data_IF_501429096538
#
_entry.id   IF_501429096538
#
_cell.length_a   1.000
_cell.length_b   1.000
_cell.length_c   1.000
_cell.angle_alpha   90.00
_cell.angle_beta   90.00
_cell.angle_gamma   90.00
#
_symmetry.space_group_name_H-M   'P 1'
#
loop_
_entity.id
_entity.type
_entity.pdbx_description
1 polymer ?
#
# COMPACT_ATOMS: atom_id res chain seq x y z
N UNK A 1 28.98 16.40 -60.83
CA UNK A 1 28.76 15.58 -62.32
C UNK A 1 27.28 14.59 -61.32
N UNK A 2 26.31 14.97 -62.10
CA UNK A 2 25.06 14.68 -62.62
C UNK A 2 25.26 12.68 -62.74
N UNK A 3 23.79 12.74 -62.57
CA UNK A 3 22.30 12.89 -62.71
C UNK A 3 21.10 11.88 -62.35
N UNK A 4 20.58 11.88 -61.89
CA UNK A 4 18.73 11.56 -62.43
C UNK A 4 18.27 9.97 -62.95
N UNK A 5 18.14 9.56 -61.93
CA UNK A 5 16.64 9.03 -62.06
C UNK A 5 16.26 8.16 -63.01
N UNK A 6 14.98 6.88 -63.18
CA UNK A 6 14.30 6.34 -63.68
C UNK A 6 14.98 4.95 -63.80
N UNK A 7 14.13 3.93 -63.82
CA UNK A 7 12.69 3.45 -63.82
C UNK A 7 12.08 1.71 -64.25
N UNK A 8 11.14 1.50 -63.97
CA UNK A 8 10.37 0.24 -64.01
C UNK A 8 10.95 -0.63 -63.78
N UNK A 9 10.11 -2.43 -63.89
CA UNK A 9 8.57 -2.40 -63.98
C UNK A 9 8.65 -3.93 -64.02
N UNK A 10 7.31 -4.53 -63.53
CA UNK A 10 7.32 -6.34 -63.54
C UNK A 10 8.11 -7.35 -62.56
N UNK A 11 7.47 -8.18 -61.98
CA UNK A 11 5.80 -8.46 -62.24
C UNK A 11 5.78 -9.82 -60.90
N UNK A 12 4.62 -9.85 -60.23
CA UNK A 12 3.42 -11.19 -59.97
C UNK A 12 4.21 -12.07 -59.35
N UNK A 13 3.78 -12.45 -58.03
CA UNK A 13 2.96 -13.41 -57.76
C UNK A 13 1.84 -12.99 -56.18
N UNK A 14 0.70 -13.89 -56.41
CA UNK A 14 -0.20 -13.50 -55.67
C UNK A 14 -0.13 -14.65 -54.19
N UNK A 15 -0.65 -14.23 -52.93
CA UNK A 15 -1.54 -14.43 -52.35
C UNK A 15 -2.67 -13.78 -51.50
N UNK A 16 -3.58 -13.52 -51.48
CA UNK A 16 -4.92 -12.95 -50.78
C UNK A 16 -5.25 -13.36 -49.35
N UNK A 17 -5.30 -12.98 -47.99
CA UNK A 17 -6.10 -13.13 -47.38
C UNK A 17 -6.67 -11.89 -47.04
N UNK A 18 -8.05 -11.26 -47.16
CA UNK A 18 -8.75 -10.18 -47.16
C UNK A 18 -9.32 -10.93 -45.67
N UNK A 19 -9.51 -10.55 -44.48
CA UNK A 19 -10.20 -10.36 -43.28
C UNK A 19 -10.88 -8.77 -43.32
N UNK A 20 -11.84 -8.08 -43.86
CA UNK A 20 -12.85 -7.38 -42.62
C UNK A 20 -13.16 -7.96 -41.56
N UNK A 21 -13.25 -7.39 -40.37
CA UNK A 21 -13.96 -7.25 -39.13
C UNK A 21 -14.06 -5.78 -39.10
N UNK A 22 -14.98 -5.57 -39.62
CA UNK A 22 -15.43 -4.09 -38.52
C UNK A 22 -16.05 -5.10 -37.11
N UNK A 23 -15.54 -4.90 -36.32
CA UNK A 23 -16.18 -5.02 -34.97
C UNK A 23 -16.07 -4.01 -34.22
N UNK A 24 -16.98 -3.22 -33.52
CA UNK A 24 -17.20 -2.00 -32.47
C UNK A 24 -16.88 -2.74 -31.21
N UNK A 25 -15.50 -2.54 -31.00
CA UNK A 25 -14.75 -2.48 -30.27
C UNK A 25 -14.79 -0.95 -29.29
N UNK A 26 -15.45 -0.73 -28.53
CA UNK A 26 -15.20 0.38 -27.53
C UNK A 26 -13.26 0.32 -27.39
N UNK A 27 -12.78 1.16 -27.53
CA UNK A 27 -11.57 1.51 -26.93
C UNK A 27 -11.81 1.82 -25.56
N UNK A 28 -11.40 1.08 -24.60
CA UNK A 28 -11.57 1.30 -23.25
C UNK A 28 -10.27 1.75 -23.21
N UNK A 29 -10.68 2.80 -23.18
CA UNK A 29 -9.23 3.72 -22.46
C UNK A 29 -9.55 3.26 -21.09
N UNK A 30 -8.74 2.72 -20.62
CA UNK A 30 -8.34 1.93 -19.01
C UNK A 30 -7.80 3.36 -18.61
N UNK A 31 -8.33 3.92 -18.16
CA UNK A 31 -7.81 5.44 -17.12
C UNK A 31 -7.36 4.18 -16.22
N UNK A 32 -5.89 4.28 -16.30
CA UNK A 32 -5.39 4.04 -14.97
C UNK A 32 -5.45 5.20 -13.72
N UNK A 33 -7.11 5.08 -13.36
CA UNK A 33 -6.65 6.30 -12.77
C UNK A 33 -5.91 5.79 -11.71
N UNK A 34 -4.73 6.63 -11.29
CA UNK A 34 -3.89 7.09 -9.81
C UNK A 34 -4.75 6.77 -9.14
N UNK A 35 -4.64 5.74 -8.08
CA UNK A 35 -5.24 5.58 -6.86
C UNK A 35 -5.09 6.70 -6.05
N UNK A 36 -6.22 7.31 -6.01
CA UNK A 36 -6.74 8.45 -4.68
C UNK A 36 -6.02 8.29 -3.24
N UNK A 37 -5.30 9.38 -3.36
CA UNK A 37 -4.36 9.21 -1.89
C UNK A 37 -4.92 10.63 -0.88
N UNK A 38 -4.63 10.04 0.24
CA UNK A 38 -4.51 11.20 1.19
C UNK A 38 -3.24 11.84 1.78
N UNK A 39 -2.90 12.73 2.45
CA UNK A 39 -1.63 13.37 2.75
C UNK A 39 -1.50 13.41 4.41
N UNK A 40 -0.79 12.27 4.76
CA UNK A 40 -0.90 12.48 6.27
C UNK A 40 0.76 12.88 6.62
N UNK A 41 0.99 13.70 7.78
CA UNK A 41 1.89 14.08 8.47
C UNK A 41 2.46 13.32 9.42
N UNK A 42 3.47 12.62 9.48
CA UNK A 42 4.08 11.23 10.23
C UNK A 42 5.36 12.07 10.87
N UNK A 43 6.00 11.07 12.02
CA UNK A 43 6.79 11.43 12.45
C UNK A 43 8.29 11.38 11.58
N UNK A 44 8.33 11.22 10.67
CA UNK A 44 9.11 10.91 9.63
C UNK A 44 9.00 11.70 8.03
N UNK A 45 7.82 12.35 8.32
CA UNK A 45 7.94 13.46 6.82
C UNK A 45 6.25 12.86 6.91
N UNK A 46 5.85 14.30 5.64
CA UNK A 46 4.28 13.84 5.01
C UNK A 46 4.59 11.99 4.25
N UNK A 47 3.37 11.28 4.26
CA UNK A 47 3.25 10.05 3.66
C UNK A 47 1.88 10.49 2.51
N UNK A 48 1.56 10.07 1.64
CA UNK A 48 0.91 9.65 0.77
C UNK A 48 0.14 8.10 0.84
N UNK A 49 -1.10 7.77 1.71
CA UNK A 49 -1.70 7.13 1.92
C UNK A 49 -3.07 6.94 1.01
N UNK A 50 -3.32 5.57 0.51
CA UNK A 50 -4.18 4.89 -0.01
C UNK A 50 -5.72 5.92 0.30
N UNK A 51 -6.67 6.19 -0.12
CA UNK A 51 -8.13 6.69 0.64
C UNK A 51 -8.40 5.28 0.83
N UNK A 52 -8.51 4.25 -0.05
CA UNK A 52 -8.98 3.38 0.34
C UNK A 52 -8.35 1.77 0.74
N UNK A 53 -7.31 1.93 1.22
CA UNK A 53 -6.34 0.38 1.83
C UNK A 53 -6.95 -0.69 1.80
N UNK A 54 -6.40 -1.56 1.15
CA UNK A 54 -6.95 -3.14 1.27
C UNK A 54 -6.40 -3.97 1.90
N UNK A 55 -5.15 -3.59 2.30
CA UNK A 55 -4.30 -4.90 2.88
C UNK A 55 -3.63 -3.54 4.29
N UNK A 56 -4.15 -3.58 5.20
CA UNK A 56 -3.76 -2.96 6.49
C UNK A 56 -2.56 -3.52 7.44
N UNK A 57 -1.36 -3.35 7.48
CA UNK A 57 -0.62 -4.17 8.71
C UNK A 57 -0.58 -2.70 9.99
N UNK A 58 -1.40 -3.36 11.38
CA UNK A 58 -1.98 -3.18 12.61
C UNK A 58 -0.63 -3.75 13.61
N UNK A 59 0.65 -2.51 14.31
CA UNK A 59 1.28 -3.04 15.02
C UNK A 59 1.06 -1.74 16.32
N UNK A 60 0.15 -0.70 15.90
CA UNK A 60 -0.03 0.27 16.91
C UNK A 60 -1.17 -0.02 17.95
N UNK A 61 -0.98 -0.85 19.31
CA UNK A 61 -2.00 -1.59 20.42
C UNK A 61 -3.23 -0.86 20.57
N UNK A 62 -3.42 1.05 20.07
CA UNK A 62 -4.25 1.86 20.56
C UNK A 62 -4.97 1.66 19.07
N UNK A 63 -4.46 1.55 18.26
CA UNK A 63 -5.47 1.24 16.64
C UNK A 63 -6.27 -0.18 16.48
N UNK A 64 -5.94 -0.74 17.56
CA UNK A 64 -6.98 -2.01 17.31
C UNK A 64 -8.40 -1.99 17.63
N UNK A 65 -8.84 -1.47 18.49
CA UNK A 65 -10.07 -1.43 18.85
C UNK A 65 -11.09 -0.21 18.00
N UNK A 66 -10.39 0.64 17.27
CA UNK A 66 -10.51 1.50 16.17
C UNK A 66 -10.79 1.00 15.12
N UNK A 67 -10.04 -0.38 14.57
CA UNK A 67 -10.16 -0.63 13.03
C UNK A 67 -11.02 -1.81 13.42
N UNK A 68 -10.94 -2.20 14.63
CA UNK A 68 -12.42 -3.15 14.74
C UNK A 68 -14.21 -2.47 14.68
N UNK A 69 -13.59 -1.00 15.59
CA UNK A 69 -14.84 -0.24 15.45
C UNK A 69 -15.66 0.09 14.41
N UNK A 70 -14.72 0.08 13.01
CA UNK A 70 -14.79 0.66 11.40
C UNK A 70 -14.89 -1.08 10.20
N UNK A 71 -14.83 -1.88 11.23
CA UNK A 71 -15.49 -3.11 10.62
C UNK A 71 -13.79 -3.18 9.50
N UNK A 72 -12.65 -2.67 10.01
CA UNK A 72 -11.31 -2.84 9.43
C UNK A 72 -10.43 -4.10 9.72
N UNK A 73 -10.32 -5.16 9.23
CA UNK A 73 -9.92 -6.37 9.23
C UNK A 73 -8.36 -5.90 8.74
N UNK A 74 -7.29 -6.09 9.79
CA UNK A 74 -5.82 -5.95 9.66
C UNK A 74 -5.70 -7.28 8.77
N UNK A 75 -4.89 -7.32 7.66
CA UNK A 75 -3.85 -8.50 7.16
C UNK A 75 -3.11 -9.47 7.72
N UNK A 76 -2.26 -8.74 8.66
CA UNK A 76 -1.37 -8.67 10.22
C UNK A 76 -1.23 -8.05 11.26
N UNK A 77 -1.28 -8.44 12.63
CA UNK A 77 -1.06 -8.00 13.56
C UNK A 77 -0.77 -9.16 14.52
N UNK A 78 0.13 -8.45 15.83
CA UNK A 78 0.61 -8.91 16.37
C UNK A 78 -0.53 -9.50 17.81
N UNK A 79 -1.40 -10.94 16.43
CA UNK A 79 -2.07 -10.92 17.52
C UNK A 79 -2.41 -11.13 19.11
N UNK A 80 -1.28 -11.77 19.72
CA UNK A 80 -1.01 -12.81 20.65
C UNK A 80 -1.59 -11.51 21.76
N UNK A 81 -0.84 -10.14 21.45
CA UNK A 81 -0.88 -9.36 22.42
C UNK A 81 -2.36 -8.21 22.18
N UNK A 82 -3.26 -8.33 21.26
CA UNK A 82 -4.43 -7.52 21.29
C UNK A 82 -5.30 -7.80 22.26
N UNK A 83 -6.05 -7.28 23.53
CA UNK A 83 -6.96 -7.04 23.98
C UNK A 83 -7.78 -8.64 23.75
N UNK A 84 -8.14 -9.56 24.83
CA UNK A 84 -8.97 -10.52 24.80
C UNK A 84 -10.46 -10.51 24.23
N UNK A 85 -10.79 -8.91 24.31
CA UNK A 85 -12.21 -8.68 23.87
C UNK A 85 -12.15 -8.06 22.50
N UNK A 86 -11.14 -8.32 21.73
CA UNK A 86 -11.60 -8.26 20.33
C UNK A 86 -11.78 -9.18 19.54
N UNK A 87 -12.20 -9.27 18.61
CA UNK A 87 -11.96 -10.52 17.46
C UNK A 87 -10.87 -11.07 16.94
N UNK A 88 -9.95 -9.51 16.27
CA UNK A 88 -8.82 -10.11 16.19
C UNK A 88 -7.93 -10.86 16.90
N UNK A 89 -7.91 -11.12 18.13
CA UNK A 89 -7.28 -11.76 18.87
C UNK A 89 -7.45 -13.25 18.33
N UNK A 90 -8.27 -13.17 17.75
CA UNK A 90 -8.46 -15.33 17.60
C UNK A 90 -8.87 -15.11 16.57
N UNK A 91 -8.70 -14.42 15.01
CA UNK A 91 -9.15 -14.34 14.06
C UNK A 91 -7.99 -15.24 13.25
N UNK A 92 -8.19 -16.57 12.80
CA UNK A 92 -6.80 -17.07 12.42
C UNK A 92 -6.64 -16.76 10.50
N UNK A 93 -7.10 -15.84 10.16
CA UNK A 93 -7.13 -15.36 8.82
C UNK A 93 -6.03 -13.90 8.89
N UNK A 94 -6.27 -13.62 10.02
CA UNK A 94 -4.92 -12.90 9.84
C UNK A 94 -3.33 -13.08 10.11
N UNK A 95 -2.34 -12.96 9.83
CA UNK A 95 -1.05 -13.48 10.37
C UNK A 95 -0.46 -12.74 11.49
N UNK A 96 -0.35 -13.91 12.52
CA UNK A 96 0.49 -13.21 13.72
C UNK A 96 1.77 -12.55 13.89
N UNK A 97 1.82 -11.70 14.01
CA UNK A 97 3.17 -10.54 14.00
C UNK A 97 4.09 -11.56 15.29
N UNK A 98 3.34 -11.80 16.74
CA UNK A 98 4.08 -12.42 17.68
C UNK A 98 3.58 -11.14 19.12
N UNK A 99 5.14 -10.42 19.02
CA UNK A 99 4.66 -9.55 20.09
C UNK A 99 5.70 -8.77 19.80
N UNK A 100 5.70 -7.68 20.77
CA UNK A 100 6.88 -6.21 21.04
C UNK A 100 8.27 -6.61 21.43
N UNK A 101 8.63 -7.41 21.59
CA UNK A 101 9.59 -7.62 21.96
C UNK A 101 10.99 -8.83 20.78
N UNK A 102 9.58 -9.68 19.90
CA UNK A 102 10.85 -10.57 19.32
C UNK A 102 8.98 -10.65 18.06
N UNK A 103 9.01 -9.75 17.21
CA UNK A 103 7.96 -9.80 15.82
C UNK A 103 8.31 -10.02 15.24
N UNK A 104 7.47 -10.79 14.37
CA UNK A 104 8.52 -10.97 13.11
C UNK A 104 7.98 -10.43 12.05
N UNK A 105 8.93 -9.59 11.71
CA UNK A 105 9.12 -8.45 11.09
C UNK A 105 8.61 -8.41 9.37
N UNK A 106 9.77 -10.20 9.02
CA UNK A 106 9.54 -10.28 7.49
C UNK A 106 8.17 -10.53 7.27
N UNK A 107 7.38 -11.09 8.20
CA UNK A 107 6.03 -11.30 7.45
C UNK A 107 5.11 -10.04 7.77
N UNK A 108 5.79 -8.89 7.96
CA UNK A 108 4.96 -7.44 7.38
C UNK A 108 5.43 -7.15 6.28
N UNK A 109 6.57 -7.32 5.21
CA UNK A 109 6.64 -7.47 4.25
C UNK A 109 5.86 -8.19 3.26
N UNK A 110 6.02 -9.85 3.75
CA UNK A 110 5.24 -11.17 3.23
C UNK A 110 3.70 -10.49 3.07
N UNK A 111 2.95 -10.03 4.05
CA UNK A 111 1.67 -9.62 3.74
C UNK A 111 1.35 -8.75 2.57
N UNK A 112 2.44 -7.60 1.89
CA UNK A 112 1.98 -7.05 1.10
C UNK A 112 1.03 -5.88 1.19
N UNK A 113 1.62 -5.00 2.27
CA UNK A 113 0.60 -3.65 2.89
C UNK A 113 0.18 -2.81 1.52
N UNK A 114 -0.76 -2.29 1.77
CA UNK A 114 -0.76 -0.40 1.48
C UNK A 114 -0.75 -0.18 2.38
N UNK A 115 -0.39 -0.41 3.71
CA UNK A 115 -0.29 0.69 4.93
C UNK A 115 0.17 0.28 6.24
N UNK A 116 1.04 0.54 6.63
CA UNK A 116 1.58 0.24 7.81
C UNK A 116 1.17 0.96 9.25
N UNK A 117 0.14 0.52 10.05
CA UNK A 117 0.11 1.85 11.13
C UNK A 117 0.98 1.29 12.46
N UNK A 118 1.48 2.10 12.86
CA UNK A 118 3.01 1.83 13.69
C UNK A 118 2.74 2.82 14.92
N UNK A 119 3.14 2.50 15.94
CA UNK A 119 3.59 3.23 17.48
C UNK A 119 4.52 3.35 18.68
N UNK A 120 4.16 3.76 19.83
CA UNK A 120 4.93 3.66 21.18
C UNK A 120 5.38 2.32 21.17
N UNK A 121 5.00 0.99 21.30
CA UNK A 121 5.54 -0.36 21.48
C UNK A 121 6.20 -1.21 20.58
N UNK A 122 6.11 -0.40 19.36
CA UNK A 122 7.22 -0.49 17.91
C UNK A 122 8.60 -0.26 17.79
N UNK A 123 8.65 1.03 18.88
CA UNK A 123 9.86 1.97 18.11
C UNK A 123 10.88 1.77 18.08
N UNK A 124 11.20 0.54 18.74
CA UNK A 124 12.69 -0.12 19.05
C UNK A 124 12.74 -0.92 17.49
N UNK A 125 12.03 -0.85 16.95
CA UNK A 125 11.83 -1.56 15.68
C UNK A 125 11.53 -0.66 14.40
N UNK A 126 11.45 0.84 14.99
CA UNK A 126 10.69 1.77 13.84
C UNK A 126 11.83 1.50 12.54
N UNK A 127 13.25 1.77 12.39
CA UNK A 127 14.48 1.64 11.59
C UNK A 127 14.25 0.55 10.87
N UNK A 128 14.42 -0.94 11.16
CA UNK A 128 13.74 -2.06 10.69
C UNK A 128 12.43 -2.15 9.59
N UNK A 129 11.54 -1.85 10.43
CA UNK A 129 10.16 -1.52 9.66
C UNK A 129 10.47 -1.10 8.41
N UNK A 130 11.03 0.39 8.46
CA UNK A 130 11.28 1.14 7.24
C UNK A 130 12.13 0.59 6.45
N UNK A 131 13.32 -0.07 6.72
CA UNK A 131 14.10 -0.81 5.62
C UNK A 131 13.52 -1.59 5.16
N UNK A 132 12.70 -2.63 5.82
CA UNK A 132 12.02 -3.51 4.67
C UNK A 132 10.47 -3.39 4.25
N UNK A 133 9.60 -2.28 4.68
CA UNK A 133 8.41 -1.24 4.15
C UNK A 133 8.62 -1.12 2.79
N UNK A 134 9.83 -0.68 2.33
CA UNK A 134 10.25 -0.02 0.97
C UNK A 134 9.63 0.94 1.06
N UNK A 135 8.57 1.07 -0.38
CA UNK A 135 7.95 2.38 -0.81
C UNK A 135 6.26 2.31 0.04
N UNK A 136 5.72 1.39 0.77
CA UNK A 136 5.13 1.31 1.86
C UNK A 136 4.56 2.10 2.53
N UNK A 137 3.91 3.20 2.83
CA UNK A 137 3.39 4.18 3.76
C UNK A 137 3.31 3.68 5.15
N UNK A 138 4.35 4.29 5.46
CA UNK A 138 4.33 4.02 7.39
C UNK A 138 3.70 5.19 8.00
N UNK A 139 3.06 5.00 8.68
CA UNK A 139 1.77 5.87 9.75
C UNK A 139 1.90 5.66 11.09
N UNK A 140 3.26 6.19 11.89
CA UNK A 140 3.60 6.47 13.12
C UNK A 140 2.79 7.09 13.85
N UNK A 141 2.33 6.69 15.00
CA UNK A 141 0.99 7.07 15.33
C UNK A 141 1.97 7.46 17.37
N UNK A 142 3.25 7.67 17.16
CA UNK A 142 4.25 8.02 18.29
C UNK A 142 4.15 9.52 18.66
N UNK A 143 3.60 9.98 19.10
CA UNK A 143 3.93 11.45 19.41
C UNK A 143 5.56 11.73 19.18
N UNK A 144 5.62 13.14 18.16
CA UNK A 144 6.84 13.67 18.61
C UNK A 144 7.89 14.14 19.27
N UNK A 145 8.84 13.86 19.74
CA UNK A 145 10.08 14.14 20.66
C UNK A 145 9.78 15.72 20.28
N UNK A 146 9.91 15.98 21.80
CA UNK A 146 9.65 17.70 21.99
C UNK A 146 8.71 18.80 21.50
N UNK A 147 7.72 17.92 20.86
CA UNK A 147 6.86 18.80 20.62
C UNK A 147 5.89 18.58 22.01
N UNK A 148 5.02 19.44 22.31
CA UNK A 148 3.79 20.04 23.25
C UNK A 148 2.56 19.06 23.40
N UNK A 149 2.62 18.21 24.00
CA UNK A 149 1.55 17.20 24.64
C UNK A 149 0.26 17.19 23.92
N UNK A 150 -0.44 18.67 24.17
CA UNK A 150 -1.58 19.14 23.45
C UNK A 150 -1.68 18.87 22.04
N UNK A 151 -0.14 20.15 21.70
CA UNK A 151 -0.37 19.92 19.72
C UNK A 151 -0.58 18.71 19.45
N UNK A 152 0.18 17.46 20.19
CA UNK A 152 0.35 16.06 19.37
C UNK A 152 -1.06 15.28 19.55
N UNK A 153 -1.60 15.73 21.07
CA UNK A 153 -3.15 15.17 21.53
C UNK A 153 -4.28 15.79 19.86
N UNK A 154 -3.80 17.03 19.78
CA UNK A 154 -5.06 17.81 18.64
C UNK A 154 -4.44 16.71 17.16
N UNK A 155 -3.46 16.95 16.83
CA UNK A 155 -2.49 15.69 15.75
C UNK A 155 -3.27 14.72 15.71
N UNK A 156 -3.01 14.04 16.69
CA UNK A 156 -3.62 12.62 16.66
C UNK A 156 -5.63 12.71 16.57
N UNK A 157 -5.79 13.52 16.74
CA UNK A 157 -7.21 13.51 17.21
C UNK A 157 -8.66 14.32 16.03
N UNK A 158 -7.80 15.00 14.93
CA UNK A 158 -8.37 16.08 14.52
C UNK A 158 -7.70 16.12 12.70
#
# INVERSE_FOLDING_TARGET
KTARRFAALIGASSLALTLAACGSGTAENSESGSAETVSIETNDGTVEVPKNPKKVVALDNRSFQTLEDWDIKPVAAPRKIVPKSLELREDESVVDLGNHREPDLEAIVAAEPDVIITGQRFTQHTDKIKELAGDTPIVDLEPRDGKPLDEEFKRQTT
#
